data_IF_352533454433
#
_entry.id   IF_352533454433
#
_cell.length_a   1.000
_cell.length_b   1.000
_cell.length_c   1.000
_cell.angle_alpha   90.00
_cell.angle_beta   90.00
_cell.angle_gamma   90.00
#
_symmetry.space_group_name_H-M   'P 1'
#
loop_
_entity.id
_entity.type
_entity.pdbx_description
1 polymer ?
#
# COMPACT_ATOMS: atom_id res chain seq x y z
N UNK A 1 25.34 6.63 2.81
CA UNK A 1 24.80 5.59 3.13
C UNK A 1 23.89 5.36 3.81
N UNK A 2 24.28 6.30 5.23
CA UNK A 2 22.84 5.76 6.66
C UNK A 2 21.60 6.86 6.22
N UNK A 3 21.60 7.97 5.95
CA UNK A 3 20.45 8.57 5.00
C UNK A 3 19.13 7.70 4.02
N UNK A 4 19.89 6.46 3.42
CA UNK A 4 19.24 5.59 2.11
C UNK A 4 19.12 4.58 3.41
N UNK A 5 19.63 4.33 4.18
CA UNK A 5 19.47 3.01 5.16
C UNK A 5 17.87 4.05 6.06
N UNK A 6 18.48 5.00 6.51
CA UNK A 6 17.15 5.14 7.67
C UNK A 6 15.96 5.69 7.04
N UNK A 7 15.81 5.71 5.57
CA UNK A 7 14.77 6.26 5.07
C UNK A 7 13.75 4.95 4.25
N UNK A 8 15.02 4.05 4.36
CA UNK A 8 14.70 2.08 3.67
C UNK A 8 13.87 1.87 4.86
N UNK A 9 14.54 2.31 5.98
CA UNK A 9 13.95 1.29 7.25
C UNK A 9 12.29 1.99 8.05
N UNK A 10 12.71 3.53 7.41
CA UNK A 10 11.11 3.85 7.47
C UNK A 10 10.11 3.67 6.36
N UNK A 11 10.51 3.29 5.21
CA UNK A 11 9.59 2.78 4.35
C UNK A 11 9.01 1.42 4.78
N UNK A 12 10.09 0.63 5.95
CA UNK A 12 9.51 -0.53 6.19
C UNK A 12 8.46 -0.40 7.12
N UNK A 13 8.47 0.36 7.84
CA UNK A 13 7.79 0.88 8.88
C UNK A 13 5.95 1.38 8.09
N UNK A 14 6.09 2.28 7.58
CA UNK A 14 5.53 3.01 6.68
C UNK A 14 4.41 1.84 5.82
N UNK A 15 5.40 0.85 5.49
CA UNK A 15 4.44 -0.12 4.45
C UNK A 15 3.81 -1.07 5.00
N UNK A 16 4.05 -1.70 6.30
CA UNK A 16 4.07 -2.32 7.07
C UNK A 16 2.71 -1.78 7.97
N UNK A 17 1.72 -0.31 8.15
CA UNK A 17 1.31 0.37 8.28
C UNK A 17 0.39 0.08 7.53
N UNK A 18 0.98 0.96 6.00
CA UNK A 18 -0.26 0.77 5.10
C UNK A 18 -1.25 -0.62 4.72
N UNK A 19 -0.28 -1.75 4.63
CA UNK A 19 -0.80 -3.07 4.77
C UNK A 19 -2.12 -2.88 5.86
N UNK A 20 -1.64 -2.82 7.26
CA UNK A 20 -1.99 -3.35 7.90
C UNK A 20 -3.46 -2.39 7.86
N UNK A 21 -3.45 -1.25 7.64
CA UNK A 21 -4.69 -0.03 7.49
C UNK A 21 -5.45 -0.26 6.42
N UNK A 22 -5.04 -1.33 4.99
CA UNK A 22 -5.27 -1.54 4.20
C UNK A 22 -6.32 -3.03 4.45
N UNK A 23 -5.84 -3.80 5.42
CA UNK A 23 -6.12 -5.23 5.75
C UNK A 23 -7.86 -4.51 6.95
N UNK A 24 -7.58 -3.66 7.56
CA UNK A 24 -8.67 -2.99 8.78
C UNK A 24 -9.56 -2.40 7.61
N UNK A 25 -9.51 -1.61 6.44
CA UNK A 25 -10.65 -1.14 5.66
C UNK A 25 -11.21 -2.56 4.84
N UNK A 26 -10.90 -3.23 4.91
CA UNK A 26 -11.34 -4.78 4.37
C UNK A 26 -12.37 -5.63 5.88
N UNK A 27 -11.83 -5.02 7.04
CA UNK A 27 -12.16 -5.89 7.71
C UNK A 27 -13.50 -5.21 8.49
N UNK A 28 -13.61 -3.79 8.00
CA UNK A 28 -14.75 -3.23 8.74
C UNK A 28 -15.38 -2.71 7.42
N UNK A 29 -15.53 -3.49 6.54
CA UNK A 29 -16.48 -3.58 4.93
C UNK A 29 -16.67 -1.72 4.51
N UNK A 30 -15.25 -1.44 4.80
CA UNK A 30 -15.06 0.30 3.98
C UNK A 30 -14.47 0.64 2.56
N UNK A 31 -14.48 -0.86 2.04
CA UNK A 31 -13.13 -0.69 0.92
C UNK A 31 -14.17 0.30 -0.27
N UNK A 32 -15.27 0.78 -0.31
CA UNK A 32 -15.70 1.49 -0.97
C UNK A 32 -16.70 2.88 0.20
N UNK A 33 -16.25 3.19 0.83
CA UNK A 33 -16.64 4.09 2.03
C UNK A 33 -16.33 5.89 1.05
N UNK A 34 -15.48 5.70 -0.08
CA UNK A 34 -15.32 7.33 -1.00
C UNK A 34 -15.11 6.66 -1.92
N UNK A 35 -16.60 7.33 -3.04
CA UNK A 35 -16.69 6.95 -3.91
C UNK A 35 -15.99 7.61 -5.25
N UNK A 36 -15.26 8.29 -4.60
CA UNK A 36 -14.55 8.84 -5.68
C UNK A 36 -12.42 8.73 -5.22
N UNK A 37 -12.16 9.16 -5.86
CA UNK A 37 -10.39 8.72 -5.78
C UNK A 37 -9.79 10.36 -6.67
N UNK A 38 -8.29 10.71 -6.23
CA UNK A 38 -7.66 10.56 -4.74
C UNK A 38 -8.58 10.83 -3.18
N UNK A 39 -9.32 11.74 -3.53
CA UNK A 39 -10.24 12.44 -2.36
C UNK A 39 -11.38 10.82 -1.70
N UNK A 40 -12.35 12.09 -1.00
CA UNK A 40 -13.39 11.33 -0.53
C UNK A 40 -14.98 12.13 -0.41
N UNK A 41 -15.79 11.87 -1.34
CA UNK A 41 -16.67 12.40 -1.53
C UNK A 41 -15.99 14.42 -2.08
N UNK A 42 -15.28 14.22 -2.11
CA UNK A 42 -14.93 15.67 -3.27
C UNK A 42 -14.06 16.27 -1.84
N UNK A 43 -13.97 15.91 -1.01
CA UNK A 43 -12.69 16.11 0.01
C UNK A 43 -11.43 15.61 0.02
N UNK A 44 -10.63 16.33 0.56
CA UNK A 44 -9.11 15.74 0.58
C UNK A 44 -9.17 14.33 1.95
N UNK A 45 -9.76 15.07 3.05
CA UNK A 45 -9.93 14.08 3.89
C UNK A 45 -11.21 13.37 3.48
N UNK A 46 -12.40 13.24 4.59
CA UNK A 46 -13.66 13.01 5.03
C UNK A 46 -14.77 14.53 5.18
N UNK A 47 -15.62 14.62 4.74
CA UNK A 47 -17.10 15.52 5.33
C UNK A 47 -17.19 15.56 6.43
N UNK A 48 -17.30 16.43 7.90
CA UNK A 48 -17.15 16.43 9.05
C UNK A 48 -18.30 17.10 9.53
N UNK A 49 -18.69 18.23 9.01
CA UNK A 49 -19.90 19.09 9.67
C UNK A 49 -21.11 18.77 8.43
N UNK A 50 -22.33 18.77 9.23
CA UNK A 50 -23.55 18.76 8.60
C UNK A 50 -23.28 19.85 7.01
N UNK A 51 -22.76 20.58 7.18
CA UNK A 51 -22.78 21.36 5.48
C UNK A 51 -21.85 20.31 4.18
N UNK A 52 -20.93 20.01 4.94
CA UNK A 52 -19.79 19.39 3.98
C UNK A 52 -20.83 18.05 3.54
N UNK A 53 -21.31 17.05 4.45
CA UNK A 53 -22.49 15.82 4.43
C UNK A 53 -23.36 15.94 3.69
N UNK A 54 -23.94 17.22 4.01
CA UNK A 54 -25.03 17.35 2.86
C UNK A 54 -24.88 17.88 1.40
N UNK A 55 -23.48 18.48 1.58
CA UNK A 55 -22.91 18.69 -0.54
C UNK A 55 -22.39 16.84 -0.75
N UNK A 56 -21.66 15.90 0.07
CA UNK A 56 -21.35 15.29 -0.20
C UNK A 56 -22.51 14.33 -0.93
N UNK A 57 -23.46 13.89 0.25
CA UNK A 57 -24.72 13.50 -0.41
C UNK A 57 -25.15 14.23 -1.61
N UNK A 58 -25.34 15.31 -1.82
CA UNK A 58 -26.20 15.76 -3.30
C UNK A 58 -25.09 15.62 -4.18
N UNK A 59 -23.73 15.87 -4.20
CA UNK A 59 -22.77 15.55 -5.02
C UNK A 59 -22.54 14.02 -5.62
N UNK A 60 -23.09 12.92 -4.61
CA UNK A 60 -23.13 11.93 -4.88
C UNK A 60 -24.23 10.47 -4.08
N UNK A 61 -25.07 10.99 -5.09
CA UNK A 61 -26.51 10.34 -4.41
C UNK A 61 -26.40 9.00 -3.92
N UNK A 62 -25.92 8.33 -5.09
CA UNK A 62 -25.99 7.11 -4.79
C UNK A 62 -25.48 6.09 -3.72
N UNK A 63 -24.03 7.18 -3.36
CA UNK A 63 -23.54 6.56 -2.22
C UNK A 63 -23.41 7.26 -0.93
N UNK A 64 -24.41 6.55 0.57
CA UNK A 64 -24.89 7.86 1.59
C UNK A 64 -23.54 7.68 2.48
N UNK A 65 -23.50 8.73 2.43
CA UNK A 65 -22.36 8.67 3.66
C UNK A 65 -21.92 8.23 5.08
N UNK A 66 -21.15 7.24 5.46
CA UNK A 66 -20.94 6.70 5.97
C UNK A 66 -19.59 6.91 6.92
N UNK A 67 -19.24 7.77 8.26
CA UNK A 67 -17.87 7.96 8.31
C UNK A 67 -17.56 7.32 8.89
N UNK A 68 -17.76 5.56 9.58
CA UNK A 68 -17.36 4.33 9.96
C UNK A 68 -16.59 3.54 8.63
N UNK A 69 -16.88 3.97 7.47
CA UNK A 69 -16.24 3.87 5.90
C UNK A 69 -15.28 4.19 5.43
N UNK A 70 -15.85 5.88 5.48
CA UNK A 70 -15.15 7.02 4.89
C UNK A 70 -13.49 7.12 5.60
N UNK A 71 -13.48 7.07 6.97
CA UNK A 71 -12.28 7.34 7.74
C UNK A 71 -11.15 6.32 7.46
N UNK A 72 -11.44 4.73 7.70
CA UNK A 72 -10.80 3.80 7.48
C UNK A 72 -9.85 3.68 6.05
N UNK A 73 -10.74 3.89 5.11
CA UNK A 73 -10.40 4.29 3.80
C UNK A 73 -9.52 5.39 3.05
N UNK A 74 -10.20 6.50 3.73
CA UNK A 74 -9.12 7.40 3.11
C UNK A 74 -7.95 8.00 4.23
N UNK A 75 -7.94 7.42 5.37
CA UNK A 75 -6.41 6.98 6.08
C UNK A 75 -5.36 6.11 5.57
N UNK A 76 -6.16 5.12 5.28
CA UNK A 76 -5.43 4.31 4.22
C UNK A 76 -4.90 4.78 2.66
N UNK A 77 -5.53 5.53 1.88
CA UNK A 77 -4.89 6.14 0.78
C UNK A 77 -3.98 7.50 1.17
N UNK A 78 -4.34 7.71 2.55
CA UNK A 78 -3.49 9.08 2.97
C UNK A 78 -1.94 8.65 3.18
N UNK A 79 -1.95 7.41 4.08
CA UNK A 79 -0.53 6.84 4.54
C UNK A 79 0.47 6.28 3.34
N UNK A 80 -0.71 5.78 2.32
CA UNK A 80 -0.06 5.10 1.27
C UNK A 80 0.32 6.11 0.29
N UNK A 81 -0.53 7.57 -0.19
CA UNK A 81 0.59 8.65 -0.42
C UNK A 81 1.53 9.00 0.20
N UNK A 82 1.72 9.19 1.71
CA UNK A 82 2.87 9.40 2.33
C UNK A 82 3.90 8.64 2.10
N UNK A 83 3.74 7.51 1.84
CA UNK A 83 4.79 6.49 1.75
C UNK A 83 5.33 6.70 0.12
N UNK A 84 4.22 6.92 -0.85
CA UNK A 84 5.24 7.53 -2.26
C UNK A 84 5.73 8.38 -2.42
N UNK A 85 5.76 9.62 -1.15
CA UNK A 85 6.86 10.26 -1.04
C UNK A 85 7.99 9.71 -0.42
N UNK A 86 8.43 9.13 0.25
CA UNK A 86 8.84 8.19 0.98
C UNK A 86 9.73 7.63 -0.30
N UNK A 87 9.25 7.33 -1.33
CA UNK A 87 10.04 6.66 -1.91
C UNK A 87 10.18 7.39 -3.33
N UNK A 88 9.76 8.39 -3.73
CA UNK A 88 10.23 9.52 -4.36
C UNK A 88 11.55 10.07 -3.68
N UNK A 89 11.51 10.16 -2.21
CA UNK A 89 12.74 10.56 -1.52
C UNK A 89 13.92 9.52 -2.05
N UNK A 90 13.83 8.50 -1.81
CA UNK A 90 14.50 7.26 -1.71
C UNK A 90 15.27 7.27 -3.03
N UNK A 91 14.59 7.52 -4.04
CA UNK A 91 15.07 7.14 -5.32
C UNK A 91 16.20 8.59 -5.36
N UNK A 92 15.51 9.89 -5.22
CA UNK A 92 16.90 11.05 -5.05
C UNK A 92 18.01 10.99 -4.16
N UNK A 93 17.67 9.93 -3.40
CA UNK A 93 18.86 10.24 -2.60
C UNK A 93 19.40 8.63 -2.90
N UNK A 94 19.02 7.71 -3.56
CA UNK A 94 19.72 6.84 -4.33
C UNK A 94 20.48 7.32 -5.74
N UNK A 95 20.04 8.30 -6.39
CA UNK A 95 20.57 8.81 -7.40
C UNK A 95 21.77 9.58 -7.42
N UNK A 96 21.96 10.82 -5.74
CA UNK A 96 22.54 11.37 -5.61
C UNK A 96 23.54 11.65 -4.34
N UNK A 97 23.02 10.31 -3.69
CA UNK A 97 23.85 9.77 -2.32
C UNK A 97 24.91 8.40 -2.51
N UNK A 98 24.71 7.32 -3.48
CA UNK A 98 25.21 6.34 -3.61
C UNK A 98 25.88 6.07 -5.18
N UNK A 99 27.16 5.34 -5.34
CA UNK A 99 27.25 5.14 -6.40
C UNK A 99 26.89 3.44 -7.01
N UNK A 100 26.31 2.86 -6.11
CA UNK A 100 25.74 1.70 -6.13
C UNK A 100 24.47 1.53 -7.26
N UNK A 101 24.36 0.63 -8.29
CA UNK A 101 24.04 0.60 -8.88
C UNK A 101 22.64 0.00 -9.31
N UNK A 102 22.79 -0.91 -8.43
CA UNK A 102 21.84 -1.58 -7.02
C UNK A 102 20.46 -1.32 -6.59
N UNK A 103 21.01 -0.50 -6.11
CA UNK A 103 20.49 0.50 -5.27
C UNK A 103 19.43 1.53 -5.91
N UNK A 104 20.33 2.13 -6.90
CA UNK A 104 19.52 2.99 -7.99
C UNK A 104 18.41 2.63 -8.44
N UNK A 105 18.54 0.82 -9.12
CA UNK A 105 17.22 0.13 -10.45
C UNK A 105 16.56 -0.22 -9.21
N UNK A 106 16.97 -0.53 -7.69
CA UNK A 106 15.49 -0.80 -6.77
C UNK A 106 14.61 0.08 -6.28
N UNK A 107 15.67 1.04 -6.36
CA UNK A 107 14.79 2.37 -5.74
C UNK A 107 13.54 2.57 -6.70
N UNK A 108 14.51 3.09 -8.33
CA UNK A 108 13.20 3.25 -9.18
C UNK A 108 12.36 2.26 -9.56
N UNK A 109 12.82 0.89 -9.78
CA UNK A 109 11.90 -0.11 -9.46
C UNK A 109 10.93 -0.11 -8.63
N UNK A 110 11.23 0.18 -6.94
CA UNK A 110 10.12 0.66 -6.18
C UNK A 110 9.13 1.45 -6.55
N UNK A 111 9.76 2.82 -6.89
CA UNK A 111 9.04 3.92 -7.34
C UNK A 111 7.86 3.59 -8.56
N UNK A 112 8.47 2.65 -9.07
CA UNK A 112 7.26 2.35 -10.08
C UNK A 112 6.64 1.60 -9.78
N UNK A 113 6.72 0.38 -9.09
CA UNK A 113 5.35 -1.02 -8.18
C UNK A 113 4.81 0.43 -7.75
N UNK A 114 5.02 1.27 -6.63
CA UNK A 114 4.20 1.93 -5.75
C UNK A 114 3.17 3.10 -6.94
N UNK A 115 3.50 3.55 -7.64
CA UNK A 115 2.81 4.19 -8.87
C UNK A 115 1.25 2.99 -9.46
N UNK A 116 2.00 2.07 -9.68
CA UNK A 116 1.33 0.66 -10.35
C UNK A 116 0.21 0.36 -8.54
N UNK A 117 0.80 0.80 -7.61
CA UNK A 117 -0.26 0.39 -6.21
C UNK A 117 -1.11 1.42 -6.23
N UNK A 118 -0.90 2.74 -6.57
CA UNK A 118 -1.97 3.77 -6.36
C UNK A 118 -2.96 3.55 -7.34
N UNK A 119 -2.74 2.75 -8.77
CA UNK A 119 -3.49 2.87 -10.04
C UNK A 119 -4.33 1.71 -9.36
N UNK A 120 -3.87 0.30 -8.71
CA UNK A 120 -5.05 -0.77 -8.43
C UNK A 120 -5.75 -0.31 -7.22
N UNK A 121 -5.14 0.82 -6.41
CA UNK A 121 -6.16 1.52 -5.46
C UNK A 121 -7.30 1.92 -6.01
N UNK A 122 -6.71 2.67 -7.32
CA UNK A 122 -7.69 3.20 -7.76
C UNK A 122 -9.11 2.21 -8.74
N UNK A 123 -8.42 1.22 -9.04
CA UNK A 123 -9.06 0.34 -9.52
C UNK A 123 -9.99 -0.37 -9.05
N UNK A 124 -9.28 -1.07 -7.58
CA UNK A 124 -10.29 -1.54 -6.21
C UNK A 124 -11.53 -0.78 -6.18
N UNK A 125 -12.02 0.68 -6.68
CA UNK A 125 -13.10 1.95 -6.34
C UNK A 125 -13.58 1.34 -7.22
N UNK A 126 -12.93 1.59 -8.17
CA UNK A 126 -13.85 2.07 -10.27
C UNK A 126 -14.43 0.70 -10.50
N UNK A 127 -14.04 -0.53 -10.04
CA UNK A 127 -14.61 -1.87 -10.38
C UNK A 127 -14.58 -2.91 -9.07
N UNK A 128 -15.55 -2.08 -8.35
CA UNK A 128 -16.48 -2.59 -7.15
C UNK A 128 -15.87 -3.90 -6.13
N UNK A 129 -14.84 -3.52 -6.11
CA UNK A 129 -13.73 -4.50 -5.39
C UNK A 129 -13.52 -5.34 -5.80
N UNK A 130 -13.71 -5.97 -6.87
CA UNK A 130 -13.38 -6.92 -7.97
C UNK A 130 -12.01 -7.96 -7.16
N UNK A 131 -12.51 -9.38 -7.04
CA UNK A 131 -11.51 -9.97 -6.01
C UNK A 131 -9.85 -10.11 -6.74
N UNK A 132 -9.90 -10.36 -8.04
CA UNK A 132 -8.77 -10.35 -8.60
C UNK A 132 -7.53 -8.70 -8.65
N UNK A 133 -8.58 -7.77 -8.71
CA UNK A 133 -7.67 -6.26 -8.45
C UNK A 133 -7.19 -5.99 -7.38
N UNK A 134 -8.07 -6.70 -6.00
CA UNK A 134 -8.14 -6.74 -4.50
C UNK A 134 -6.33 -7.60 -4.07
N UNK A 135 -6.88 -8.66 -4.63
CA UNK A 135 -5.68 -9.80 -4.14
C UNK A 135 -4.08 -9.16 -5.03
N UNK A 136 -4.71 -8.92 -6.18
CA UNK A 136 -3.08 -8.24 -6.77
C UNK A 136 -2.85 -6.76 -6.06
N UNK A 137 -3.91 -5.78 -5.66
CA UNK A 137 -3.15 -5.16 -4.96
C UNK A 137 -2.49 -5.55 -3.37
N UNK A 138 -2.87 -6.56 -2.50
CA UNK A 138 -2.63 -7.03 -1.68
C UNK A 138 -1.00 -7.45 -1.82
N UNK A 139 -0.68 -8.00 -2.68
CA UNK A 139 0.16 -8.92 -2.96
C UNK A 139 1.44 -8.09 -3.79
N UNK A 140 0.99 -7.10 -4.05
CA UNK A 140 2.31 -5.98 -4.79
C UNK A 140 1.93 -4.95 -3.19
N UNK A 141 1.41 -4.81 -2.85
CA UNK A 141 1.77 -4.25 -1.64
C UNK A 141 2.75 -5.21 -0.39
N UNK A 142 2.87 -6.25 -0.09
CA UNK A 142 3.66 -7.06 0.16
C UNK A 142 5.17 -7.29 -0.38
N UNK A 143 5.10 -6.96 -1.99
CA UNK A 143 6.21 -6.86 -2.57
C UNK A 143 6.82 -5.29 -2.24
N UNK A 144 6.30 -3.99 -2.09
CA UNK A 144 6.17 -3.16 -2.01
C UNK A 144 7.62 -2.97 -0.49
N UNK A 145 6.75 -3.71 0.48
CA UNK A 145 7.52 -3.81 1.36
C UNK A 145 8.85 -4.70 1.58
N UNK A 146 8.91 -5.81 0.49
CA UNK A 146 10.02 -6.54 0.35
C UNK A 146 11.07 -5.74 -0.37
N UNK A 147 10.53 -4.60 -1.21
CA UNK A 147 12.11 -4.11 -1.60
C UNK A 147 12.20 -2.93 -0.95
N UNK A 148 11.65 -2.35 0.04
CA UNK A 148 12.02 -1.62 1.08
C UNK A 148 13.06 -2.42 1.91
N UNK A 149 12.74 -3.50 2.44
CA UNK A 149 13.41 -4.32 3.15
C UNK A 149 14.78 -4.91 2.89
N UNK A 150 14.97 -5.25 0.92
CA UNK A 150 16.01 -5.20 0.39
C UNK A 150 16.56 -3.96 -0.20
N UNK A 151 16.64 -3.00 -0.09
CA UNK A 151 17.14 -1.57 -0.57
C UNK A 151 17.58 -1.47 1.11
N UNK A 152 16.95 -1.68 2.20
CA UNK A 152 17.84 -1.65 3.48
C UNK A 152 18.92 -2.30 3.73
N UNK A 153 18.89 -3.90 3.30
CA UNK A 153 19.74 -4.78 3.33
C UNK A 153 20.74 -3.80 3.19
N UNK A 154 20.90 -4.38 1.66
CA UNK A 154 22.04 -3.32 0.14
C UNK A 154 22.53 -2.05 1.35
N UNK A 155 21.70 -1.64 1.37
CA UNK A 155 22.42 -0.13 2.11
C UNK A 155 23.11 -0.04 3.42
N UNK A 156 23.25 -1.46 3.92
CA UNK A 156 23.68 -2.01 5.51
C UNK A 156 25.05 -2.75 4.91
N UNK A 157 26.14 -2.94 4.08
CA UNK A 157 26.83 -3.80 3.23
C UNK A 157 26.87 -4.75 3.88
N UNK A 158 25.63 -5.92 3.90
CA UNK A 158 25.39 -6.78 5.38
C UNK A 158 26.17 -8.29 3.98
N UNK A 159 26.86 -8.91 4.37
CA UNK A 159 27.97 -9.87 4.36
C UNK A 159 27.34 -11.18 5.01
N UNK A 160 25.87 -10.92 5.08
CA UNK A 160 24.85 -11.99 5.80
C UNK A 160 24.40 -13.14 5.11
N UNK A 161 24.26 -12.63 3.64
CA UNK A 161 23.93 -14.58 3.10
C UNK A 161 24.46 -15.63 3.20
N UNK A 162 25.53 -15.50 3.88
CA UNK A 162 26.27 -17.08 3.93
C UNK A 162 25.87 -18.12 4.76
N UNK A 163 25.09 -17.74 5.77
CA UNK A 163 24.79 -18.43 6.69
C UNK A 163 23.02 -18.84 6.84
N UNK A 164 22.45 -18.21 5.75
CA UNK A 164 20.67 -18.11 5.90
C UNK A 164 20.57 -19.35 4.90
N UNK A 165 19.58 -20.55 5.94
CA UNK A 165 19.13 -21.64 5.22
C UNK A 165 18.27 -21.31 4.33
N UNK A 166 18.28 -21.07 3.18
CA UNK A 166 17.19 -20.88 1.98
C UNK A 166 16.03 -22.29 2.27
N UNK A 167 16.62 -23.30 2.46
CA UNK A 167 15.38 -23.70 2.62
C UNK A 167 14.53 -23.52 3.57
N UNK A 168 14.74 -23.18 4.83
CA UNK A 168 13.40 -22.69 5.79
C UNK A 168 12.97 -21.27 5.51
N UNK A 169 13.91 -20.31 4.52
CA UNK A 169 13.23 -19.32 4.25
C UNK A 169 11.98 -19.36 3.16
N UNK A 170 12.34 -20.26 2.12
CA UNK A 170 11.52 -21.03 0.81
C UNK A 170 10.50 -21.36 1.79
N UNK A 171 10.27 -22.39 2.66
CA UNK A 171 9.10 -22.79 3.08
C UNK A 171 8.18 -21.83 4.20
N UNK A 172 8.89 -21.08 4.78
CA UNK A 172 8.21 -19.98 5.24
C UNK A 172 7.50 -19.15 4.48
N UNK A 173 8.07 -18.49 3.51
CA UNK A 173 7.72 -18.06 2.31
C UNK A 173 6.39 -18.66 1.49
N UNK A 174 6.35 -19.85 1.46
CA UNK A 174 5.88 -21.16 0.65
C UNK A 174 4.10 -21.03 1.82
N UNK A 175 4.34 -20.98 2.98
CA UNK A 175 3.61 -21.11 3.58
C UNK A 175 2.57 -19.44 4.13
N UNK A 176 3.21 -18.69 3.67
CA UNK A 176 3.11 -17.38 4.16
C UNK A 176 2.32 -17.17 2.43
N UNK A 177 2.59 -17.09 1.52
CA UNK A 177 2.10 -17.20 0.08
C UNK A 177 0.32 -18.10 0.22
N UNK A 178 0.48 -19.55 0.58
CA UNK A 178 -0.65 -20.22 0.78
C UNK A 178 -1.42 -19.72 1.43
N UNK A 179 -1.38 -19.27 2.93
CA UNK A 179 -2.23 -18.39 3.87
C UNK A 179 -2.50 -17.36 3.30
N UNK A 180 -1.67 -16.52 2.19
CA UNK A 180 -1.97 -14.67 2.22
C UNK A 180 -3.28 -15.46 0.93
N UNK A 181 -3.07 -16.29 0.16
CA UNK A 181 -3.93 -17.28 -1.05
C UNK A 181 -5.45 -17.43 -0.66
N UNK A 182 -5.52 -18.39 0.54
CA UNK A 182 -6.47 -18.48 1.41
C UNK A 182 -7.32 -17.20 1.79
N UNK A 183 -6.57 -16.79 2.44
CA UNK A 183 -7.65 -15.41 3.15
C UNK A 183 -7.79 -14.22 2.17
N UNK A 184 -7.44 -14.41 1.06
CA UNK A 184 -7.72 -13.34 -0.28
C UNK A 184 -9.04 -13.00 -0.47
N UNK A 185 -9.83 -12.29 -1.08
CA UNK A 185 -11.44 -12.37 -1.08
C UNK A 185 -11.54 -13.46 -2.46
N UNK A 186 -12.49 -14.00 -2.04
CA UNK A 186 -13.48 -15.18 -2.68
C UNK A 186 -14.06 -14.49 -3.59
N UNK A 187 -14.59 -15.12 -4.95
CA UNK A 187 -15.58 -14.14 -6.01
C UNK A 187 -16.94 -14.37 -5.02
N UNK A 188 -16.81 -15.57 -4.12
CA UNK A 188 -18.46 -15.22 -3.38
C UNK A 188 -18.77 -14.24 -2.21
N UNK A 189 -17.63 -13.20 -1.85
CA UNK A 189 -17.12 -12.16 -1.23
C UNK A 189 -18.16 -11.03 -1.95
N UNK A 190 -17.93 -10.98 -3.16
CA UNK A 190 -18.72 -9.73 -3.98
C UNK A 190 -20.26 -10.08 -4.32
N UNK A 191 -20.93 -10.60 -3.86
CA UNK A 191 -22.25 -11.07 -3.95
C UNK A 191 -23.34 -10.80 -2.73
N UNK A 192 -23.10 -10.07 -1.75
CA UNK A 192 -23.28 -9.50 -0.60
C UNK A 192 -23.43 -8.20 -0.50
#
# INVERSE_FOLDING_TARGET
>A
MNSIKNLSFIGICMAFVVIALGAWTRLVDAGLGCPDWPGCYGFVFWPNDEVEIALAESRFPMFPYDINKAIPEQVHRLFAAALGLVAILLVYLSFTKTKNNSIKKLSLFLLILICCQGLFGYLTVSLNLLPIVVTTHLFGGFATLTLFYFIYLKSRNFEVFNQINISKIRLIASIAFVCLLYTSPSPRDSSK
#
